data_IF_270256540521
#
_entry.id   IF_270256540521
#
_cell.length_a   1.000
_cell.length_b   1.000
_cell.length_c   1.000
_cell.angle_alpha   90.00
_cell.angle_beta   90.00
_cell.angle_gamma   90.00
#
_symmetry.space_group_name_H-M   'P 1'
#
loop_
_entity.id
_entity.type
_entity.pdbx_description
1 polymer ?
#
# COMPACT_ATOMS: atom_id res chain seq x y z
N UNK A 1 6.45 34.15 20.36
CA UNK A 1 5.90 33.31 20.59
C UNK A 1 5.67 32.69 18.78
N UNK A 2 6.28 31.89 18.20
CA UNK A 2 6.38 31.61 16.75
C UNK A 2 5.00 30.52 16.83
N UNK A 3 4.02 30.69 15.63
CA UNK A 3 3.22 29.84 14.97
C UNK A 3 4.26 28.52 14.39
N UNK A 4 3.86 27.75 14.78
CA UNK A 4 4.16 26.27 14.40
C UNK A 4 2.99 26.26 13.05
N UNK A 5 2.99 26.60 12.20
CA UNK A 5 2.29 26.00 11.23
C UNK A 5 2.22 24.65 10.99
N UNK A 6 0.97 24.24 11.83
CA UNK A 6 0.93 22.37 11.47
C UNK A 6 0.49 22.61 10.04
N UNK A 7 1.36 21.93 9.25
CA UNK A 7 0.82 21.69 7.48
C UNK A 7 0.39 20.54 7.82
N UNK A 8 -1.16 20.35 7.46
CA UNK A 8 -1.83 19.09 7.19
C UNK A 8 -1.16 18.75 6.11
N UNK A 9 -0.80 18.47 5.79
CA UNK A 9 -0.64 17.01 4.31
C UNK A 9 -1.88 16.12 4.53
N UNK A 10 -2.82 16.18 3.80
CA UNK A 10 -3.92 15.48 3.23
C UNK A 10 -3.17 14.98 2.48
N UNK A 11 -2.68 13.51 2.53
CA UNK A 11 -1.88 12.80 1.56
C UNK A 11 -3.58 11.92 0.59
N UNK A 12 -3.68 12.75 -0.60
CA UNK A 12 -5.27 12.58 -1.20
C UNK A 12 -4.84 10.90 -2.05
N UNK A 13 -4.09 10.30 -1.81
CA UNK A 13 -4.05 8.44 -1.91
C UNK A 13 -2.69 8.00 -1.26
N UNK A 14 -3.43 7.00 -0.91
CA UNK A 14 -1.97 6.12 0.31
C UNK A 14 -1.33 5.26 -0.93
N UNK A 15 -1.58 5.24 -2.32
CA UNK A 15 -0.82 4.52 -3.09
C UNK A 15 -1.82 3.94 -4.18
N UNK A 16 -1.00 2.44 -5.07
CA UNK A 16 -1.86 1.77 -5.92
C UNK A 16 -2.00 0.61 -5.42
N UNK A 17 -2.41 -0.19 -5.76
CA UNK A 17 -3.13 -1.77 -5.53
C UNK A 17 -2.15 -2.44 -6.44
N UNK A 18 -0.96 -3.15 -5.59
CA UNK A 18 -0.01 -4.00 -6.34
C UNK A 18 -0.28 -4.69 -7.30
N UNK A 19 -1.56 -5.36 -7.26
CA UNK A 19 -2.28 -6.30 -7.97
C UNK A 19 -2.82 -5.51 -9.04
N UNK A 20 -4.13 -5.03 -8.72
CA UNK A 20 -5.04 -4.58 -9.75
C UNK A 20 -4.56 -2.61 -10.10
N UNK A 21 -3.26 -2.70 -9.77
CA UNK A 21 -3.27 -1.06 -10.29
C UNK A 21 -4.17 -0.22 -9.67
N UNK A 22 -5.20 -0.15 -8.83
CA UNK A 22 -6.40 0.77 -9.07
C UNK A 22 -5.46 1.79 -7.71
N UNK A 23 -6.02 3.00 -7.54
CA UNK A 23 -5.74 3.84 -6.84
C UNK A 23 -6.52 3.55 -5.52
N UNK A 24 -6.05 3.25 -4.18
CA UNK A 24 -6.22 3.22 -3.18
C UNK A 24 -6.12 4.46 -1.95
N UNK A 25 -7.49 4.64 -1.00
CA UNK A 25 -7.20 5.84 -0.48
C UNK A 25 -6.48 5.25 0.98
N UNK A 26 -7.08 3.79 1.38
CA UNK A 26 -6.85 3.01 2.04
C UNK A 26 -6.35 1.44 1.81
N UNK A 27 -4.99 1.16 2.00
CA UNK A 27 -4.90 -0.29 2.08
C UNK A 27 -5.23 -1.42 3.16
N UNK A 28 -5.73 -2.30 3.21
CA UNK A 28 -6.41 -3.48 3.66
C UNK A 28 -5.73 -3.80 3.92
N UNK A 29 -4.22 -4.54 2.94
CA UNK A 29 -3.26 -5.28 3.53
C UNK A 29 -2.10 -4.77 2.75
N UNK A 30 -0.94 -4.52 3.79
CA UNK A 30 0.49 -3.83 3.34
C UNK A 30 1.22 -5.29 3.79
N UNK A 31 2.16 -5.70 2.84
CA UNK A 31 3.24 -6.43 2.95
C UNK A 31 4.63 -5.52 2.48
N UNK A 32 5.52 -5.75 3.55
CA UNK A 32 6.82 -5.43 3.33
C UNK A 32 7.98 -6.48 2.99
N UNK A 33 9.15 -6.51 1.69
CA UNK A 33 9.29 -7.39 1.19
C UNK A 33 10.71 -7.15 0.77
N UNK A 34 11.90 -7.70 1.22
CA UNK A 34 13.15 -7.31 0.66
C UNK A 34 13.50 -5.66 -0.29
N UNK A 35 13.34 -4.52 1.09
CA UNK A 35 12.63 -3.46 0.93
C UNK A 35 11.45 -2.76 0.47
N UNK A 36 10.66 -3.40 -0.77
CA UNK A 36 9.80 -2.83 -0.79
C UNK A 36 8.60 -3.34 -0.15
N UNK A 37 7.63 -1.84 -0.43
CA UNK A 37 5.92 -2.18 0.42
C UNK A 37 5.11 -1.96 -0.99
N UNK A 38 4.24 -3.23 -0.48
CA UNK A 38 3.22 -3.66 -1.28
C UNK A 38 1.87 -3.44 -0.82
N UNK A 39 0.83 -2.44 -1.66
CA UNK A 39 -0.22 -2.50 -1.37
C UNK A 39 -1.17 -2.66 -1.97
N UNK A 40 -2.27 -3.46 -0.66
CA UNK A 40 -3.61 -4.25 -1.78
C UNK A 40 -4.97 -3.75 -1.06
N UNK A 41 -5.61 -3.52 -2.08
CA UNK A 41 -7.29 -3.16 -1.54
C UNK A 41 -8.07 -3.79 -1.23
N UNK A 42 -8.21 -5.38 -1.45
CA UNK A 42 -8.69 -5.99 -0.51
C UNK A 42 -7.68 -7.75 -0.62
N UNK A 43 -8.37 -8.79 -0.17
CA UNK A 43 -7.86 -9.70 0.47
C UNK A 43 -7.50 -10.41 -0.78
N UNK A 44 -8.56 -10.02 -1.42
CA UNK A 44 -8.84 -11.14 -2.90
C UNK A 44 -7.18 -10.74 -3.79
N UNK A 45 -7.13 -9.30 -3.67
CA UNK A 45 -5.76 -8.76 -4.35
C UNK A 45 -4.64 -9.14 -4.02
N UNK A 46 -4.61 -9.69 -2.68
CA UNK A 46 -3.27 -9.69 -2.14
C UNK A 46 -3.47 -11.48 -2.20
N UNK A 47 -4.34 -12.13 -2.05
CA UNK A 47 -3.95 -13.67 -2.45
C UNK A 47 -3.84 -13.87 -3.68
N UNK A 48 -4.46 -13.36 -4.71
CA UNK A 48 -3.75 -13.37 -6.13
C UNK A 48 -2.93 -13.19 -6.08
N UNK A 49 -2.02 -11.95 -5.94
CA UNK A 49 -0.97 -11.58 -6.29
C UNK A 49 -0.05 -12.12 -5.43
N UNK A 50 -0.12 -12.86 -4.51
CA UNK A 50 1.05 -13.87 -3.41
C UNK A 50 1.06 -15.22 -4.55
N UNK A 51 0.47 -16.12 -4.98
CA UNK A 51 0.17 -16.81 -5.94
C UNK A 51 0.69 -17.13 -7.12
N UNK A 52 0.66 -15.73 -7.74
CA UNK A 52 1.33 -15.57 -8.69
C UNK A 52 2.79 -14.91 -8.55
N UNK A 53 2.97 -14.15 -7.44
CA UNK A 53 4.30 -13.80 -7.66
C UNK A 53 5.29 -14.58 -7.02
N UNK A 54 4.79 -15.72 -6.00
CA UNK A 54 5.77 -17.05 -5.37
C UNK A 54 6.37 -16.17 -4.58
N UNK A 55 6.36 -14.52 -4.08
CA UNK A 55 6.96 -13.83 -3.09
C UNK A 55 7.58 -14.59 -1.50
N UNK A 56 6.71 -15.31 -1.24
CA UNK A 56 6.48 -15.93 -0.02
C UNK A 56 7.33 -17.50 -0.13
N UNK A 57 7.43 -18.02 -1.04
CA UNK A 57 8.27 -19.50 -1.33
C UNK A 57 10.06 -19.26 -1.45
N UNK A 58 10.38 -17.96 -1.15
CA UNK A 58 11.33 -17.66 -1.24
C UNK A 58 12.15 -18.11 0.11
#
# INVERSE_FOLDING_TARGET
MSQVKKQILSIPTFGECSYCGKPVDNAEFILYHKGKVYLFCSKYCFRSWLRETRIHYG
#
